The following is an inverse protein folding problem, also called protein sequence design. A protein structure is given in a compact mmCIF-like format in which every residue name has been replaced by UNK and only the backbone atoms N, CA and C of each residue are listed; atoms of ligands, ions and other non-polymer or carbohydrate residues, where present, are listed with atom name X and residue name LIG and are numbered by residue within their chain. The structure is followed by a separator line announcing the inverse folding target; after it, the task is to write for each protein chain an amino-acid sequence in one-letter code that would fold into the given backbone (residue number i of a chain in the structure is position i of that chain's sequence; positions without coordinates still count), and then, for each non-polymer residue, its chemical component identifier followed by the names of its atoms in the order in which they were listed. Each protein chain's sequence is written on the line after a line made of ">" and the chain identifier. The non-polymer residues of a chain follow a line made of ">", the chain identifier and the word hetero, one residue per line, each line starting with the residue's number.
data_IF_927909594809
#
_entry.id   IF_927909594809
#
_cell.length_a   1.000
_cell.length_b   1.000
_cell.length_c   1.000
_cell.angle_alpha   90.00
_cell.angle_beta   90.00
_cell.angle_gamma   90.00
#
_symmetry.space_group_name_H-M   'P 1'
#
loop_
_entity.id
_entity.type
_entity.pdbx_description
1 polymer ?
#
# COMPACT_ATOMS: atom_id res chain seq x y z
N UNK A 1 -16.56 15.90 -8.54
CA UNK A 1 -14.88 15.42 -8.01
C UNK A 1 -14.64 14.29 -8.21
N UNK A 2 -13.80 14.12 -9.69
CA UNK A 2 -13.15 12.88 -9.70
C UNK A 2 -11.65 12.42 -9.00
N UNK A 3 -11.95 11.60 -8.30
CA UNK A 3 -10.71 11.24 -7.08
C UNK A 3 -9.68 10.42 -8.29
N UNK A 4 -8.84 11.54 -8.94
CA UNK A 4 -7.99 10.37 -10.67
C UNK A 4 -7.05 9.62 -10.27
N UNK A 5 -7.63 8.57 -9.40
CA UNK A 5 -5.97 7.75 -8.76
C UNK A 5 -6.49 6.53 -8.60
N UNK A 6 -6.60 5.94 -9.84
CA UNK A 6 -6.67 4.69 -9.94
C UNK A 6 -6.23 3.66 -9.30
N UNK A 7 -7.22 2.59 -8.56
CA UNK A 7 -6.44 2.03 -7.18
C UNK A 7 -4.83 0.85 -8.06
N UNK A 8 -5.28 0.23 -9.17
CA UNK A 8 -4.13 -0.39 -9.69
C UNK A 8 -3.21 0.28 -10.33
N UNK A 9 -3.03 1.49 -10.31
CA UNK A 9 -1.87 2.49 -10.19
C UNK A 9 -1.16 2.61 -9.01
N UNK A 10 -1.72 2.88 -7.69
CA UNK A 10 -1.66 2.57 -6.51
C UNK A 10 -0.68 1.41 -5.56
N UNK A 11 -1.40 0.13 -6.33
CA UNK A 11 -0.66 -0.86 -6.26
C UNK A 11 0.79 -0.90 -6.62
N UNK A 12 0.29 -0.96 -8.23
CA UNK A 12 1.66 -0.83 -8.79
C UNK A 12 3.08 0.04 -8.26
N UNK A 13 2.56 1.32 -7.99
CA UNK A 13 3.29 1.72 -7.10
C UNK A 13 3.74 1.06 -5.78
N UNK A 14 2.65 1.17 -4.82
CA UNK A 14 3.05 0.31 -3.56
C UNK A 14 4.44 -0.59 -3.53
N UNK A 15 3.57 -1.73 -4.74
CA UNK A 15 4.90 -2.98 -4.95
C UNK A 15 5.91 -2.50 -5.79
N UNK A 16 5.90 -1.31 -6.22
CA UNK A 16 7.88 -1.11 -7.04
C UNK A 16 8.66 -0.71 -5.50
N UNK A 17 7.55 0.39 -4.79
CA UNK A 17 8.44 0.70 -3.69
C UNK A 17 8.55 -0.32 -2.70
N UNK A 18 7.78 -1.37 -2.55
CA UNK A 18 8.00 -2.14 -1.47
C UNK A 18 9.63 -3.27 -2.14
N UNK A 19 9.95 -3.53 -3.35
CA UNK A 19 11.04 -4.00 -3.93
C UNK A 19 11.91 -2.78 -3.55
N UNK A 20 12.31 -1.62 -4.00
CA UNK A 20 12.86 -0.95 -3.42
C UNK A 20 13.47 -1.05 -2.12
N UNK A 21 12.62 -1.06 -1.16
CA UNK A 21 12.55 -1.37 0.02
C UNK A 21 13.29 -2.18 0.92
N UNK A 22 13.04 -3.52 0.04
CA UNK A 22 13.72 -4.69 -0.05
C UNK A 22 15.37 -5.02 -0.20
N UNK A 23 15.31 -4.45 -1.60
CA UNK A 23 16.45 -4.18 -1.91
C UNK A 23 17.45 -3.37 -1.39
N UNK A 24 17.09 -2.17 -0.73
CA UNK A 24 17.98 -0.96 0.44
C UNK A 24 18.29 -1.77 1.71
N UNK A 25 17.14 -2.93 2.19
CA UNK A 25 17.43 -3.64 3.33
C UNK A 25 18.35 -4.74 3.18
N UNK A 26 18.66 -5.43 2.03
CA UNK A 26 19.26 -6.28 1.83
C UNK A 26 20.80 -5.51 1.66
N UNK A 27 20.78 -4.93 0.72
CA UNK A 27 21.90 -3.41 0.71
C UNK A 27 22.68 -3.62 2.22
N UNK A 28 21.67 -2.81 2.82
CA UNK A 28 22.66 -2.16 4.20
C UNK A 28 23.21 -3.74 4.85
N UNK A 29 22.23 -4.38 5.12
CA UNK A 29 22.65 -6.24 5.91
C UNK A 29 23.92 -6.35 5.40
N UNK A 30 24.15 -6.26 3.60
CA UNK A 30 25.55 -6.50 3.37
C UNK A 30 26.06 -5.50 3.80
N UNK A 31 26.52 -4.55 3.80
CA UNK A 31 26.82 -3.13 4.22
C UNK A 31 27.79 -3.34 5.50
N UNK A 32 26.86 -3.84 6.13
CA UNK A 32 27.40 -4.11 7.88
C UNK A 32 27.84 -5.50 8.00
N UNK A 33 27.92 -6.68 7.21
CA UNK A 33 28.80 -7.29 6.88
C UNK A 33 30.14 -7.22 7.02
N UNK A 34 30.17 -6.45 5.57
CA UNK A 34 31.33 -5.81 4.90
C UNK A 34 32.05 -5.01 5.93
N UNK A 35 31.41 -3.73 6.77
CA UNK A 35 32.21 -3.17 7.35
C UNK A 35 32.88 -4.02 8.95
N UNK A 36 31.96 -4.89 9.59
CA UNK A 36 31.90 -5.70 10.40
C UNK A 36 33.18 -6.79 10.30
N UNK A 37 33.60 -7.27 9.04
CA UNK A 37 34.93 -7.68 8.27
C UNK A 37 35.98 -6.50 8.07
N UNK A 38 35.59 -5.66 7.93
CA UNK A 38 36.81 -4.45 7.66
C UNK A 38 37.05 -3.93 8.85
N UNK A 39 36.43 -3.85 9.54
CA UNK A 39 36.50 -3.67 11.00
C UNK A 39 37.42 -4.96 11.79
N UNK A 40 37.51 -6.27 11.80
CA UNK A 40 38.17 -7.16 12.13
C UNK A 40 39.53 -7.03 11.62
N UNK A 41 39.45 -6.79 10.32
CA UNK A 41 40.63 -6.65 9.48
C UNK A 41 41.86 -5.44 10.24
N UNK A 42 40.87 -4.62 10.37
CA UNK A 42 41.71 -3.06 10.32
C UNK A 42 42.02 -2.75 11.91
N UNK A 43 41.50 -3.67 12.64
CA UNK A 43 41.79 -3.26 14.46
C UNK A 43 43.22 -3.24 14.91
N UNK A 44 43.95 -4.72 14.51
CA UNK A 44 45.40 -4.21 14.53
C UNK A 44 46.48 -3.68 13.63
N UNK A 45 46.03 -2.90 12.40
CA UNK A 45 46.69 -2.31 11.53
C UNK A 45 46.11 -1.23 11.33
N UNK A 46 44.93 -0.42 11.64
CA UNK A 46 44.84 1.28 11.71
C UNK A 46 44.23 1.63 13.10
N UNK A 47 45.14 2.64 13.97
CA UNK A 47 43.93 3.11 14.97
C UNK A 47 42.93 4.00 15.10
N UNK A 48 42.81 4.58 13.83
CA UNK A 48 41.54 5.11 13.41
C UNK A 48 40.65 4.36 12.47
N UNK A 49 40.74 2.87 12.82
CA UNK A 49 39.87 2.20 12.26
C UNK A 49 37.89 1.98 13.15
N UNK A 50 38.30 2.93 14.17
CA UNK A 50 36.99 3.20 14.81
C UNK A 50 36.16 4.14 14.16
N UNK A 51 36.91 5.02 13.78
CA UNK A 51 36.22 6.28 12.83
C UNK A 51 35.55 5.94 11.55
N UNK A 52 35.79 4.67 10.68
CA UNK A 52 35.33 3.99 10.36
C UNK A 52 34.18 2.82 10.17
N UNK A 53 34.20 2.60 11.45
CA UNK A 53 33.07 2.17 12.21
C UNK A 53 32.02 3.16 12.35
N UNK A 54 32.19 3.71 12.94
CA UNK A 54 31.01 4.99 13.59
C UNK A 54 30.70 5.62 11.92
N UNK A 55 31.28 5.59 11.02
CA UNK A 55 30.42 6.33 9.32
C UNK A 55 29.37 5.42 9.26
N UNK A 56 30.37 4.11 9.46
CA UNK A 56 29.27 2.91 8.64
C UNK A 56 28.43 2.87 9.14
N UNK A 57 28.08 2.78 10.79
CA UNK A 57 27.38 2.44 11.36
C UNK A 57 26.15 3.76 11.40
N UNK A 58 26.11 4.53 10.97
CA UNK A 58 25.66 5.73 11.04
C UNK A 58 24.56 5.69 9.91
N UNK A 59 25.50 5.47 8.62
CA UNK A 59 24.80 4.69 7.41
C UNK A 59 23.83 3.90 7.55
N UNK A 60 24.41 2.86 7.92
CA UNK A 60 23.47 1.86 8.02
C UNK A 60 22.24 1.44 9.05
N UNK A 61 22.34 2.47 10.12
CA UNK A 61 21.04 3.01 11.07
C UNK A 61 19.99 3.83 10.13
N UNK A 62 20.89 4.66 9.39
CA UNK A 62 19.79 5.34 8.67
C UNK A 62 19.04 4.37 7.20
N UNK A 63 19.80 3.52 6.58
CA UNK A 63 18.94 2.91 5.52
C UNK A 63 17.93 2.20 6.32
N UNK A 64 18.33 1.66 7.30
CA UNK A 64 17.29 0.54 8.17
C UNK A 64 16.01 1.36 8.46
N UNK A 65 16.12 2.92 9.08
CA UNK A 65 15.02 3.65 9.50
C UNK A 65 14.43 4.27 8.21
N UNK A 66 14.51 4.09 6.87
CA UNK A 66 14.49 4.64 5.98
C UNK A 66 13.63 3.61 5.09
N UNK A 67 14.12 2.21 5.40
CA UNK A 67 13.33 1.01 5.25
C UNK A 67 12.33 1.05 6.17
N UNK A 68 12.29 0.87 7.50
CA UNK A 68 10.80 1.02 8.59
C UNK A 68 9.80 1.93 8.23
N UNK A 69 10.19 2.80 8.26
CA UNK A 69 9.77 4.28 7.58
C UNK A 69 8.86 4.26 5.96
N UNK A 70 9.05 3.59 5.66
CA UNK A 70 8.83 3.17 4.22
C UNK A 70 7.63 2.08 3.94
N UNK A 71 8.09 0.77 4.58
CA UNK A 71 7.26 -0.02 5.57
C UNK A 71 5.69 0.36 5.98
N UNK A 72 6.09 1.29 7.04
CA UNK A 72 4.72 2.48 7.47
C UNK A 72 3.87 3.06 6.41
N UNK A 73 4.41 2.93 5.17
CA UNK A 73 3.98 3.88 4.29
C UNK A 73 3.43 3.38 3.69
N UNK A 74 3.67 1.96 3.19
CA UNK A 74 3.04 1.16 2.41
C UNK A 74 1.89 0.07 2.88
N UNK A 75 2.42 0.40 4.53
CA UNK A 75 1.02 -0.47 5.47
C UNK A 75 -0.31 0.73 5.36
N UNK A 76 -0.08 1.63 5.72
CA UNK A 76 -1.02 3.08 5.08
C UNK A 76 -1.56 3.24 4.15
N UNK A 77 -1.04 2.63 2.64
CA UNK A 77 -1.42 2.93 1.69
C UNK A 77 -2.21 2.04 1.36
N UNK A 78 -1.77 0.78 1.82
CA UNK A 78 -3.26 -0.41 2.20
C UNK A 78 -4.28 -0.43 3.04
N UNK A 79 -3.77 0.17 3.84
CA UNK A 79 -5.30 0.62 4.45
C UNK A 79 -6.16 1.61 3.77
N UNK A 80 -5.55 2.50 3.06
CA UNK A 80 -6.63 3.34 2.28
C UNK A 80 -6.96 3.14 0.94
N UNK A 81 -6.04 1.78 0.56
CA UNK A 81 -6.83 1.58 -0.97
C UNK A 81 -7.79 0.33 -0.50
N UNK A 82 -7.68 -0.75 0.55
CA UNK A 82 -8.54 -0.96 0.84
C UNK A 82 -10.37 -0.57 1.52
N UNK A 83 -9.96 0.55 2.44
CA UNK A 83 -10.89 1.15 2.88
C UNK A 83 -11.63 2.18 1.26
N UNK A 84 -11.30 2.55 0.41
CA UNK A 84 -11.78 2.78 -0.82
C UNK A 84 -12.34 1.85 -1.53
N UNK A 85 -12.15 0.23 -2.03
CA UNK A 85 -12.49 -0.91 -2.39
C UNK A 85 -13.54 -1.15 -1.75
N UNK A 86 -13.25 -1.17 -0.69
CA UNK A 86 -14.64 -1.33 0.46
C UNK A 86 -16.03 -0.61 0.46
N UNK A 87 -15.87 1.03 0.30
CA UNK A 87 -17.19 1.77 0.10
C UNK A 87 -17.19 1.87 -1.33
N UNK A 88 -16.42 1.19 -2.22
CA UNK A 88 -17.27 1.32 -3.88
C UNK A 88 -17.74 -0.17 -3.77
N UNK A 89 -17.69 -1.18 -3.35
CA UNK A 89 -18.21 -2.33 -2.46
C UNK A 89 -19.84 -2.00 -2.18
N UNK A 90 -19.90 -1.10 -1.27
CA UNK A 90 -20.70 -0.75 -0.33
C UNK A 90 -21.79 -0.02 -1.18
N UNK A 91 -21.06 0.70 -2.31
CA UNK A 91 -21.85 1.80 -3.10
C UNK A 91 -22.43 1.01 -4.28
N UNK A 92 -21.85 0.35 -4.95
CA UNK A 92 -22.85 -0.79 -5.61
C UNK A 92 -23.39 -1.93 -5.17
N UNK A 93 -23.58 -2.44 -4.46
CA UNK A 93 -24.26 -3.30 -3.59
C UNK A 93 -25.53 -2.12 -3.02
N UNK A 94 -25.62 -1.03 -2.48
CA UNK A 94 -26.46 0.09 -2.40
C UNK A 94 -27.56 0.10 -3.61
N UNK A 95 -26.71 0.92 -4.64
CA UNK A 95 -27.47 1.01 -5.84
C UNK A 95 -28.18 -0.39 -6.62
N UNK A 96 -27.47 -1.52 -6.15
CA UNK A 96 -28.18 -2.83 -7.03
C UNK A 96 -29.40 -3.08 -6.20
N UNK A 97 -29.04 -2.96 -4.91
CA UNK A 97 -30.84 -3.05 -3.89
C UNK A 97 -31.62 -2.05 -4.44
N UNK A 98 -31.73 -0.78 -5.10
CA UNK A 98 -32.25 0.31 -5.32
C UNK A 98 -32.99 0.06 -6.20
N UNK A 99 -32.09 -0.72 -7.56
CA UNK A 99 -32.12 -0.76 -8.79
C UNK A 99 -33.58 -2.23 -8.71
N UNK A 100 -33.10 -2.99 -7.70
CA UNK A 100 -33.94 -4.09 -7.77
C UNK A 100 -35.36 -3.82 -6.72
N UNK A 101 -35.18 -2.78 -5.58
CA UNK A 101 -36.34 -2.16 -5.13
C UNK A 101 -37.38 -1.65 -6.38
N UNK A 102 -36.95 -0.63 -7.38
CA UNK A 102 -37.53 0.05 -8.24
C UNK A 102 -38.19 -0.67 -9.20
N UNK A 103 -37.50 -2.03 -9.89
CA UNK A 103 -38.08 -3.31 -10.25
C UNK A 103 -39.31 -4.02 -10.05
N UNK A 104 -39.35 -4.29 -8.35
CA UNK A 104 -40.12 -4.46 -7.75
C UNK A 104 -41.23 -4.00 -7.12
N UNK A 105 -40.87 -2.56 -7.62
CA UNK A 105 -42.57 -1.33 -7.33
C UNK A 105 -43.13 -1.87 -8.91
N UNK A 106 -44.31 -2.27 -8.65
CA UNK A 106 -44.94 -2.58 -10.24
C UNK A 106 -45.39 -1.58 -10.39
N UNK A 107 -45.10 -0.82 -11.69
CA UNK A 107 -45.39 0.53 -12.04
C UNK A 107 -47.00 0.90 -11.75
N UNK A 108 -47.67 1.98 -10.90
CA UNK A 108 -48.72 2.22 -10.62
C UNK A 108 -49.95 2.65 -11.85
N UNK A 109 -48.94 2.93 -12.59
CA UNK A 109 -49.39 3.48 -13.89
C UNK A 109 -49.33 2.04 -14.93
N UNK A 110 -48.78 1.01 -14.66
CA UNK A 110 -49.41 -0.44 -15.52
C UNK A 110 -50.90 -0.69 -16.17
N UNK A 111 -50.55 -0.56 -17.51
CA UNK A 111 -51.92 -0.64 -18.02
C UNK A 111 -52.34 -1.56 -18.18
N UNK A 112 -52.06 -2.71 -17.73
CA UNK A 112 -52.61 -4.07 -17.47
C UNK A 112 -53.18 -4.32 -16.32
N UNK A 113 -53.30 -3.27 -15.37
CA UNK A 113 -53.86 -3.23 -14.18
C UNK A 113 -55.22 -2.30 -14.12
N UNK A 114 -54.94 -1.10 -15.18
CA UNK A 114 -56.64 -0.50 -15.35
C UNK A 114 -57.30 -1.29 -16.54
N UNK A 115 -56.87 -2.67 -16.99
CA UNK A 115 -57.55 -3.22 -18.40
C UNK A 115 -58.21 -4.51 -17.28
N UNK A 116 -58.26 -5.02 -15.63
CA UNK A 116 -58.68 -5.67 -15.22
C UNK A 116 -60.40 -5.08 -14.69
N UNK A 117 -60.54 -4.07 -15.11
CA UNK A 117 -61.45 -3.65 -14.22
C UNK A 117 -62.62 -3.05 -14.93
N UNK A 118 -62.93 -3.76 -15.70
CA UNK A 118 -64.16 -3.82 -16.15
C UNK A 118 -64.55 -4.84 -16.66
N UNK A 119 -65.82 -5.00 -16.31
CA UNK A 119 -66.86 -5.87 -16.32
C UNK A 119 -67.33 -7.52 -16.91
#
# INVERSE_FOLDING_TARGET
>A
MSYSVDPPQLIGLGERMRRSFDDLDEAARGLRRAADAAALGLVHALPAHGALVELTAGRIDLAHRIVARGRAVLSALQTVVLAYLTADEEMAGAAEVAASRAAAVTNPFDPIVFGRRRL
#
